data_IF_541694823288
#
_entry.id   IF_541694823288
#
_cell.length_a   1.000
_cell.length_b   1.000
_cell.length_c   1.000
_cell.angle_alpha   90.00
_cell.angle_beta   90.00
_cell.angle_gamma   90.00
#
_symmetry.space_group_name_H-M   'P 1'
#
loop_
_entity.id
_entity.type
_entity.pdbx_description
1 polymer ?
#
# COMPACT_ATOMS: atom_id res chain seq x y z
N UNK A 1 -7.82 18.79 -20.32
CA UNK A 1 -6.67 18.68 -19.93
C UNK A 1 -5.66 17.49 -20.61
N UNK A 2 -4.72 17.78 -20.63
CA UNK A 2 -4.13 16.32 -21.05
C UNK A 2 -3.76 15.60 -19.67
N UNK A 3 -3.83 13.83 -19.78
CA UNK A 3 -3.70 13.57 -18.84
C UNK A 3 -1.79 13.45 -18.37
N UNK A 4 -1.56 13.76 -16.81
CA UNK A 4 -0.08 13.82 -16.61
C UNK A 4 0.26 12.12 -15.95
N UNK A 5 1.16 11.69 -16.16
CA UNK A 5 1.65 10.47 -15.89
C UNK A 5 3.04 10.37 -15.28
N UNK A 6 3.02 10.46 -14.44
CA UNK A 6 4.75 10.10 -13.88
C UNK A 6 5.20 8.85 -13.65
N UNK A 7 6.44 8.58 -14.72
CA UNK A 7 6.48 7.52 -15.00
C UNK A 7 7.84 7.33 -14.10
N UNK A 8 8.28 6.12 -12.83
CA UNK A 8 9.33 6.09 -12.36
C UNK A 8 10.12 4.57 -13.09
N UNK A 9 10.89 4.68 -13.68
CA UNK A 9 11.26 3.05 -14.61
C UNK A 9 12.88 2.31 -13.77
N UNK A 10 13.49 3.41 -12.92
CA UNK A 10 14.48 3.06 -11.53
C UNK A 10 14.38 3.45 -10.92
N UNK A 11 13.37 3.37 -9.74
CA UNK A 11 13.51 4.23 -8.59
C UNK A 11 14.26 3.70 -7.57
N UNK A 12 14.96 5.07 -6.84
CA UNK A 12 15.72 4.21 -6.18
C UNK A 12 14.96 4.37 -4.64
N UNK A 13 13.81 4.75 -4.55
CA UNK A 13 12.79 4.16 -3.55
C UNK A 13 11.62 4.45 -3.65
N UNK A 14 11.00 3.28 -3.02
CA UNK A 14 9.15 3.25 -3.24
C UNK A 14 8.67 2.81 -2.30
N UNK A 15 8.34 3.14 -1.30
CA UNK A 15 7.72 3.01 -0.17
C UNK A 15 6.63 3.23 0.18
N UNK A 16 6.14 2.54 1.41
CA UNK A 16 4.14 3.52 2.08
C UNK A 16 5.24 3.44 3.41
N UNK A 17 4.29 4.57 4.08
CA UNK A 17 4.61 5.53 4.77
C UNK A 17 3.30 5.95 5.24
N UNK A 18 3.30 6.48 6.40
CA UNK A 18 1.99 7.05 7.36
C UNK A 18 2.79 8.56 8.33
N UNK A 19 1.77 10.05 8.22
CA UNK A 19 1.84 11.00 9.26
C UNK A 19 0.23 10.86 9.91
N UNK A 20 0.89 11.26 11.12
CA UNK A 20 -0.32 11.42 12.05
C UNK A 20 -0.02 10.42 13.03
N UNK A 21 -1.33 10.28 14.63
CA UNK A 21 -1.41 9.38 15.42
C UNK A 21 -2.10 8.00 14.90
N UNK A 22 -1.86 6.56 15.73
CA UNK A 22 -2.74 5.59 15.27
C UNK A 22 -3.87 5.93 15.55
N UNK A 23 -4.60 5.74 14.47
CA UNK A 23 -6.10 5.72 14.57
C UNK A 23 -6.50 7.09 13.68
N UNK A 24 -5.73 7.25 13.44
CA UNK A 24 -5.81 9.22 12.72
C UNK A 24 -4.84 9.53 12.14
N UNK A 25 -4.13 8.10 11.07
CA UNK A 25 -3.24 8.07 10.22
C UNK A 25 -3.38 8.72 8.99
N UNK A 26 -2.79 9.75 7.89
CA UNK A 26 -2.66 9.33 6.77
C UNK A 26 -1.76 8.44 6.32
N UNK A 27 -2.29 7.22 5.01
CA UNK A 27 -1.53 6.40 4.13
C UNK A 27 -1.11 6.90 3.23
N UNK A 28 0.72 7.01 2.54
CA UNK A 28 1.25 7.73 1.43
C UNK A 28 1.99 6.40 0.94
N UNK A 29 1.88 6.94 -0.44
CA UNK A 29 2.97 6.08 -1.51
C UNK A 29 4.18 7.04 -1.98
N UNK A 30 5.33 6.58 -1.90
CA UNK A 30 6.22 8.30 -2.07
C UNK A 30 6.82 6.84 -2.96
N UNK A 31 7.70 7.10 -4.74
CA UNK A 31 8.20 7.12 -5.45
C UNK A 31 9.40 8.34 -5.30
N UNK A 32 10.76 7.73 -5.62
CA UNK A 32 12.26 8.70 -5.25
C UNK A 32 12.36 8.29 -6.76
N UNK A 33 13.36 9.00 -7.61
CA UNK A 33 14.12 8.68 -8.79
C UNK A 33 15.36 10.05 -9.36
N UNK A 34 16.20 9.78 -8.79
CA UNK A 34 16.90 11.21 -8.78
C UNK A 34 16.48 12.43 -7.99
N UNK A 35 16.53 13.26 -8.63
CA UNK A 35 15.79 14.65 -7.79
C UNK A 35 14.23 14.42 -7.89
N UNK A 36 13.34 13.27 -8.00
CA UNK A 36 12.22 13.73 -8.63
C UNK A 36 11.59 12.99 -6.98
N UNK A 37 10.51 13.56 -6.55
CA UNK A 37 9.75 13.00 -5.46
C UNK A 37 8.36 12.47 -5.75
N UNK A 38 7.45 12.29 -5.46
CA UNK A 38 5.75 11.77 -5.96
C UNK A 38 5.55 11.35 -5.40
N UNK A 39 4.93 11.87 -3.99
CA UNK A 39 3.67 11.21 -2.90
C UNK A 39 2.34 11.39 -3.28
N UNK A 40 1.61 9.87 -3.10
CA UNK A 40 0.48 10.27 -3.40
C UNK A 40 -0.51 9.65 -2.37
N UNK A 41 -1.86 9.52 -1.77
CA UNK A 41 -2.38 9.50 -0.46
C UNK A 41 -3.72 8.64 -0.92
N UNK A 42 -3.35 7.85 0.14
CA UNK A 42 -4.22 6.51 -0.19
C UNK A 42 -4.83 6.49 1.06
N UNK A 43 -5.91 4.96 0.94
CA UNK A 43 -6.67 4.64 2.52
C UNK A 43 -6.04 3.67 2.31
N UNK A 44 -5.75 3.39 4.04
CA UNK A 44 -5.33 2.29 4.83
C UNK A 44 -5.83 0.93 4.09
N UNK A 45 -6.61 0.68 3.02
CA UNK A 45 -7.43 -0.48 2.65
C UNK A 45 -6.70 -0.76 1.19
N UNK A 46 -6.27 0.38 0.33
CA UNK A 46 -5.78 0.69 -0.26
C UNK A 46 -4.60 -0.51 -0.73
N UNK A 47 -3.75 0.44 0.44
CA UNK A 47 -1.88 0.10 1.06
C UNK A 47 -1.95 -1.62 1.19
N UNK A 48 -3.56 -1.50 2.18
CA UNK A 48 -2.94 -3.38 2.09
C UNK A 48 -3.55 -4.39 0.94
N UNK A 49 -4.53 -3.94 0.42
CA UNK A 49 -5.02 -4.59 -1.15
C UNK A 49 -3.80 -4.69 -1.93
N UNK A 50 -2.85 -3.33 -1.95
CA UNK A 50 -1.99 -3.41 -3.15
C UNK A 50 -0.66 -4.11 -2.61
N UNK A 51 -0.63 -4.04 -1.30
CA UNK A 51 0.65 -5.48 -0.85
C UNK A 51 0.43 -6.58 -0.85
N UNK A 52 -1.20 -6.73 -0.63
CA UNK A 52 -1.76 -8.44 -0.89
C UNK A 52 -1.32 -9.05 -2.47
N UNK A 53 -1.80 -7.84 -3.26
CA UNK A 53 -1.92 -8.08 -4.84
C UNK A 53 -0.48 -7.98 -5.71
N UNK A 54 0.30 -7.51 -4.91
CA UNK A 54 1.95 -7.44 -5.55
C UNK A 54 2.07 -8.88 -5.08
N UNK A 55 2.55 -9.41 -3.70
CA UNK A 55 2.41 -10.39 -3.11
C UNK A 55 1.94 -12.06 -4.23
N UNK A 56 1.05 -11.86 -4.33
CA UNK A 56 0.22 -12.89 -5.34
C UNK A 56 1.06 -12.84 -6.46
N UNK A 57 1.06 -11.69 -7.47
CA UNK A 57 1.43 -11.52 -8.66
C UNK A 57 2.97 -12.10 -8.64
N UNK A 58 3.74 -11.72 -7.43
CA UNK A 58 4.90 -12.34 -7.59
C UNK A 58 5.08 -13.48 -7.47
N UNK A 59 3.99 -14.85 -6.84
CA UNK A 59 4.01 -15.91 -6.62
C UNK A 59 3.34 -16.32 -8.33
N UNK A 60 2.72 -15.63 -8.82
CA UNK A 60 3.09 -15.71 -10.41
C UNK A 60 3.60 -15.32 -11.16
N UNK A 61 4.69 -14.73 -11.39
CA UNK A 61 5.83 -14.98 -12.04
C UNK A 61 6.78 -15.27 -11.53
N UNK A 62 7.07 -16.19 -10.29
CA UNK A 62 7.59 -16.90 -10.44
C UNK A 62 7.24 -18.18 -10.61
N UNK A 63 6.12 -18.35 -10.89
CA UNK A 63 5.37 -20.08 -11.19
C UNK A 63 5.78 -19.96 -12.66
N UNK A 64 5.72 -18.61 -13.17
CA UNK A 64 5.47 -18.62 -15.03
C UNK A 64 6.20 -18.21 -15.51
N UNK A 65 7.73 -17.73 -15.31
CA UNK A 65 8.64 -17.60 -15.59
C UNK A 65 10.01 -17.54 -14.97
N UNK A 66 9.89 -18.42 -13.85
CA UNK A 66 10.94 -19.04 -13.28
C UNK A 66 12.10 -17.96 -12.13
N UNK A 67 11.78 -16.66 -12.26
CA UNK A 67 12.05 -15.39 -11.61
C UNK A 67 11.89 -15.74 -10.17
N UNK A 68 13.21 -15.78 -9.89
CA UNK A 68 14.52 -15.84 -8.22
C UNK A 68 13.55 -14.58 -7.71
N UNK A 69 12.44 -15.17 -6.82
CA UNK A 69 12.29 -13.97 -5.76
C UNK A 69 12.39 -14.41 -4.12
N UNK A 70 13.61 -13.58 -3.54
CA UNK A 70 13.90 -13.97 -2.60
C UNK A 70 12.44 -14.39 -1.31
N UNK A 71 12.53 -15.37 -0.69
CA UNK A 71 11.81 -14.97 0.33
C UNK A 71 11.76 -14.33 1.54
N UNK A 72 12.77 -13.90 1.44
CA UNK A 72 12.39 -12.86 2.44
C UNK A 72 13.52 -11.61 1.82
N UNK A 73 12.75 -10.29 2.42
CA UNK A 73 13.60 -8.93 2.16
C UNK A 73 15.33 -9.12 2.22
N UNK A 74 15.65 -8.67 1.64
CA UNK A 74 16.78 -8.80 1.60
C UNK A 74 17.64 -7.64 2.76
N UNK A 75 18.61 -8.19 3.62
CA UNK A 75 18.85 -7.32 4.76
C UNK A 75 19.46 -5.85 4.37
N UNK A 76 18.62 -4.96 5.32
CA UNK A 76 18.17 -3.25 4.65
C UNK A 76 17.09 -2.76 4.42
N UNK A 77 16.45 -3.99 4.88
CA UNK A 77 15.29 -3.32 4.87
C UNK A 77 14.59 -1.73 5.31
N UNK A 78 13.99 -0.43 4.48
CA UNK A 78 14.12 0.49 4.44
C UNK A 78 12.95 0.78 5.64
N UNK A 79 13.71 1.61 6.59
CA UNK A 79 12.56 1.36 7.86
C UNK A 79 12.56 2.97 8.36
N UNK A 80 13.17 3.71 7.41
CA UNK A 80 12.93 5.26 6.86
C UNK A 80 12.02 5.91 7.23
N UNK A 81 11.78 6.84 7.47
CA UNK A 81 10.42 7.76 7.36
C UNK A 81 9.95 8.10 6.43
N UNK A 82 8.69 8.75 5.74
CA UNK A 82 9.14 9.37 4.22
C UNK A 82 9.71 10.76 4.54
N UNK A 83 10.01 10.83 2.67
CA UNK A 83 11.23 12.14 2.93
C UNK A 83 10.23 13.02 2.78
N UNK A 84 10.70 14.41 3.37
CA UNK A 84 10.34 15.79 3.37
C UNK A 84 10.78 16.45 2.27
N UNK A 85 9.90 17.28 2.43
CA UNK A 85 8.56 17.64 2.37
C UNK A 85 7.98 16.95 1.65
N UNK A 86 6.60 16.72 2.03
CA UNK A 86 5.50 15.89 2.10
C UNK A 86 4.40 16.63 1.04
N UNK A 87 4.30 16.25 -0.04
CA UNK A 87 3.17 16.68 -0.83
C UNK A 87 2.92 16.29 -1.54
N UNK A 88 1.39 16.04 -1.69
CA UNK A 88 0.43 15.43 -1.65
C UNK A 88 0.38 15.43 -3.49
N UNK A 89 0.61 14.90 -4.32
CA UNK A 89 0.41 14.83 -5.68
C UNK A 89 -0.98 14.69 -6.03
N UNK A 90 -1.96 14.02 -5.81
CA UNK A 90 -3.12 13.14 -6.11
C UNK A 90 -3.71 12.27 -4.76
N UNK A 91 -5.12 12.41 -4.61
CA UNK A 91 -5.75 11.00 -3.95
C UNK A 91 -5.71 9.51 -5.20
N UNK A 92 -5.45 8.88 -4.31
CA UNK A 92 -5.62 7.48 -5.22
C UNK A 92 -6.88 7.22 -5.41
N UNK A 93 -7.47 7.09 -6.58
CA UNK A 93 -8.81 6.07 -6.81
C UNK A 93 -8.95 4.33 -7.46
N UNK A 94 -7.98 4.30 -8.72
CA UNK A 94 -7.86 2.98 -9.02
C UNK A 94 -6.40 2.95 -9.16
N UNK A 95 -6.26 1.39 -8.87
CA UNK A 95 -5.12 1.06 -9.00
C UNK A 95 -4.39 -0.24 -9.96
N UNK A 96 -3.63 -0.19 -11.03
CA UNK A 96 -3.75 -1.60 -11.66
C UNK A 96 -1.84 -2.04 -11.39
N UNK A 97 -1.96 -3.27 -11.64
CA UNK A 97 -0.80 -4.09 -11.48
C UNK A 97 -0.65 -4.71 -12.98
N UNK A 98 0.82 -5.19 -13.24
CA UNK A 98 1.50 -5.74 -14.11
C UNK A 98 2.45 -6.22 -14.44
N UNK A 99 2.66 -6.88 -15.07
CA UNK A 99 4.33 -7.57 -15.02
C UNK A 99 4.88 -7.51 -16.95
N UNK A 100 5.84 -6.29 -16.32
CA UNK A 100 6.58 -5.97 -17.53
C UNK A 100 7.84 -6.90 -18.46
N UNK A 101 7.67 -8.14 -19.35
CA UNK A 101 8.86 -8.70 -19.42
C UNK A 101 9.56 -8.26 -19.90
N UNK A 102 10.01 -7.24 -20.71
CA UNK A 102 11.13 -6.41 -21.36
C UNK A 102 11.82 -5.91 -20.28
N UNK A 103 11.47 -5.23 -19.39
CA UNK A 103 12.41 -4.98 -18.04
C UNK A 103 12.19 -5.76 -16.39
N UNK A 104 11.67 -7.10 -16.99
CA UNK A 104 11.35 -8.08 -15.81
C UNK A 104 10.69 -7.33 -14.12
N UNK A 105 10.38 -6.50 -15.02
CA UNK A 105 9.49 -5.34 -13.30
C UNK A 105 8.27 -5.31 -13.79
N UNK A 106 7.75 -5.54 -12.12
CA UNK A 106 6.31 -5.15 -12.17
C UNK A 106 5.84 -3.67 -11.77
N UNK A 107 4.88 -3.65 -12.60
CA UNK A 107 4.12 -2.42 -13.47
C UNK A 107 3.20 -1.64 -12.05
N UNK A 108 3.36 -1.30 -11.29
CA UNK A 108 2.27 -0.51 -10.29
C UNK A 108 1.95 0.63 -10.76
N UNK A 109 0.50 0.96 -11.04
CA UNK A 109 -0.46 2.22 -11.43
C UNK A 109 -1.23 2.16 -10.71
N UNK A 110 -1.12 3.98 -10.00
CA UNK A 110 -1.98 4.59 -9.37
C UNK A 110 -2.72 5.73 -9.90
N UNK A 111 -4.20 5.86 -10.09
CA UNK A 111 -4.70 6.70 -10.91
C UNK A 111 -5.09 7.64 -9.43
N UNK A 112 -5.34 8.78 -10.41
CA UNK A 112 -6.10 9.97 -8.86
C UNK A 112 -7.27 9.53 -9.18
N UNK A 113 -7.94 9.88 -8.05
CA UNK A 113 -9.50 9.87 -8.17
C UNK A 113 -9.83 10.46 -9.00
N UNK A 114 -11.22 10.45 -9.58
CA UNK A 114 -12.06 10.80 -10.89
C UNK A 114 -13.40 10.72 -10.05
N UNK A 115 -14.68 11.55 -10.66
CA UNK A 115 -15.88 11.97 -10.70
C UNK A 115 -16.51 10.84 -11.72
N UNK A 116 -15.55 10.69 -12.51
CA UNK A 116 -16.42 9.85 -14.04
C UNK A 116 -15.42 8.64 -13.37
N UNK A 117 -16.19 7.60 -14.02
CA UNK A 117 -15.61 6.30 -13.99
C UNK A 117 -14.76 5.84 -14.99
N UNK A 118 -13.93 5.30 -14.69
CA UNK A 118 -12.60 4.83 -15.06
C UNK A 118 -12.60 3.95 -15.84
N UNK A 119 -12.60 3.81 -17.28
CA UNK A 119 -12.37 2.56 -17.94
C UNK A 119 -11.22 2.01 -17.86
N UNK A 120 -11.45 0.50 -17.65
CA UNK A 120 -10.37 0.11 -17.25
C UNK A 120 -8.78 0.02 -18.05
N UNK A 121 -9.12 0.30 -19.48
CA UNK A 121 -8.28 0.20 -20.74
C UNK A 121 -7.67 1.16 -20.51
N UNK A 122 -7.54 2.18 -19.68
CA UNK A 122 -6.80 3.53 -19.59
C UNK A 122 -6.00 3.16 -18.26
N UNK A 123 -6.00 1.60 -17.33
CA UNK A 123 -4.68 1.26 -16.64
C UNK A 123 -4.18 0.86 -17.16
N UNK A 124 -2.46 1.42 -17.29
CA UNK A 124 -1.65 0.80 -17.51
C UNK A 124 -1.27 1.00 -19.18
N UNK A 125 -2.14 2.20 -19.70
CA UNK A 125 -2.15 3.01 -21.12
C UNK A 125 -1.71 4.13 -21.06
N UNK A 126 -1.06 4.58 -22.21
CA UNK A 126 -0.37 6.06 -22.46
C UNK A 126 -1.30 6.58 -23.36
N UNK A 127 -2.69 6.32 -23.13
CA UNK A 127 -3.67 7.34 -23.12
C UNK A 127 -3.36 8.92 -22.54
N UNK A 128 -4.23 9.70 -23.56
CA UNK A 128 -3.94 11.06 -23.00
C UNK A 128 -4.74 11.65 -22.52
N UNK A 129 -5.89 10.58 -22.53
CA UNK A 129 -7.61 10.87 -21.60
C UNK A 129 -7.43 10.21 -20.31
N UNK A 130 -7.95 10.63 -19.53
CA UNK A 130 -8.26 10.00 -18.13
C UNK A 130 -7.75 10.64 -16.91
N UNK A 131 -7.79 9.94 -16.01
CA UNK A 131 -7.22 10.73 -14.46
C UNK A 131 -5.54 10.53 -14.55
N UNK A 132 -4.50 11.50 -13.58
CA UNK A 132 -3.52 11.53 -13.95
C UNK A 132 -2.92 10.63 -12.98
N UNK A 133 -1.65 9.74 -13.04
CA UNK A 133 -1.15 8.66 -13.15
C UNK A 133 0.19 8.78 -12.42
N UNK A 134 0.45 7.95 -11.54
CA UNK A 134 1.97 7.44 -11.24
C UNK A 134 2.39 6.14 -11.63
N UNK A 135 3.17 5.99 -12.20
CA UNK A 135 3.35 4.35 -13.00
C UNK A 135 5.07 4.06 -12.56
N UNK A 136 5.10 3.12 -11.95
CA UNK A 136 5.88 2.50 -11.14
C UNK A 136 6.67 1.35 -11.39
N UNK A 137 8.30 1.26 -12.04
CA UNK A 137 8.20 0.15 -12.33
C UNK A 137 9.48 -0.50 -11.19
N UNK A 138 9.30 -2.13 -11.09
CA UNK A 138 10.05 -2.32 -9.77
C UNK A 138 10.54 -3.66 -10.55
N UNK A 139 11.35 -3.84 -9.57
CA UNK A 139 12.23 -4.99 -9.84
C UNK A 139 11.81 -6.15 -8.82
N UNK A 140 11.58 -7.46 -8.92
CA UNK A 140 10.94 -8.61 -7.84
C UNK A 140 11.13 -8.16 -6.73
N UNK A 141 12.55 -8.34 -6.24
CA UNK A 141 12.98 -7.91 -5.09
C UNK A 141 12.87 -6.15 -4.38
N UNK A 142 12.53 -5.00 -5.17
CA UNK A 142 11.67 -4.24 -4.99
C UNK A 142 10.24 -4.03 -4.61
N UNK A 143 9.56 -4.64 -5.40
CA UNK A 143 8.27 -5.50 -5.07
C UNK A 143 7.75 -6.09 -4.16
N UNK A 144 8.64 -6.56 -3.31
CA UNK A 144 8.62 -7.88 -2.29
C UNK A 144 8.92 -6.57 -1.17
N UNK A 145 10.20 -5.93 -1.19
CA UNK A 145 10.38 -5.45 -0.26
C UNK A 145 9.28 -4.09 0.37
N UNK A 146 8.80 -3.59 -1.05
CA UNK A 146 7.55 -2.62 -0.85
C UNK A 146 6.59 -3.31 0.28
N UNK A 147 6.18 -4.23 -0.46
CA UNK A 147 4.70 -5.22 -0.25
C UNK A 147 4.91 -5.74 1.42
N UNK A 148 6.45 -6.03 1.77
CA UNK A 148 6.89 -6.34 3.28
C UNK A 148 6.62 -4.96 4.49
N UNK A 149 7.12 -4.06 4.09
CA UNK A 149 7.05 -2.52 4.37
C UNK A 149 5.65 -2.09 4.41
N UNK A 150 4.78 -2.50 3.26
CA UNK A 150 3.29 -1.44 3.58
C UNK A 150 2.37 -2.74 4.42
N UNK A 151 2.76 -3.90 4.65
CA UNK A 151 1.69 -4.96 5.42
C UNK A 151 2.41 -4.26 6.92
N UNK A 152 3.41 -4.32 7.40
CA UNK A 152 4.12 -3.74 8.40
C UNK A 152 3.35 -2.20 8.99
N UNK A 153 3.28 -1.59 7.86
CA UNK A 153 2.78 0.28 7.84
C UNK A 153 1.67 0.21 8.06
N UNK A 154 0.81 -0.75 7.59
CA UNK A 154 -0.84 -1.50 7.95
C UNK A 154 -0.85 -1.54 9.44
N UNK A 155 -0.17 -2.81 9.57
CA UNK A 155 0.17 -3.62 10.86
C UNK A 155 0.60 -2.90 11.92
N UNK A 156 1.21 -1.82 12.21
CA UNK A 156 1.24 -0.96 12.75
C UNK A 156 0.56 0.34 13.29
N UNK A 157 -0.68 -0.40 13.55
CA UNK A 157 -1.69 0.27 13.78
C UNK A 157 -1.74 0.35 15.94
N UNK A 158 -3.07 0.45 16.15
CA UNK A 158 -2.89 0.31 17.42
C UNK A 158 -3.07 -1.12 18.10
N UNK A 159 -2.51 -1.55 18.67
CA UNK A 159 -2.60 -2.64 19.69
C UNK A 159 -3.55 -3.76 19.40
N UNK A 160 -3.40 -4.92 19.34
CA UNK A 160 -5.38 -5.30 19.26
C UNK A 160 -5.60 -5.53 21.08
N UNK A 161 -7.01 -5.51 20.80
CA UNK A 161 -7.45 -6.00 21.78
C UNK A 161 -7.47 -7.53 22.85
N UNK A 162 -6.42 -7.82 23.99
CA UNK A 162 -6.34 -9.36 23.84
C UNK A 162 -7.37 -10.32 24.49
N UNK A 163 -8.55 -9.84 24.35
CA UNK A 163 -9.65 -10.54 24.63
C UNK A 163 -10.46 -10.47 23.17
N UNK A 164 -10.43 -9.71 22.23
CA UNK A 164 -11.40 -9.33 20.96
C UNK A 164 -10.59 -9.21 19.77
N UNK A 165 -9.37 -9.12 19.84
CA UNK A 165 -8.74 -8.84 19.21
C UNK A 165 -8.65 -7.22 17.94
N UNK A 166 -9.94 -7.11 18.51
CA UNK A 166 -10.03 -5.56 17.66
C UNK A 166 -9.15 -4.48 18.35
N UNK A 167 -8.76 -3.54 17.39
CA UNK A 167 -7.88 -2.52 17.77
C UNK A 167 -8.45 -1.29 19.04
N UNK A 168 -6.94 -1.62 19.72
CA UNK A 168 -7.95 -0.40 21.10
C UNK A 168 -7.39 0.76 20.50
N UNK A 169 -8.26 1.98 21.22
CA UNK A 169 -8.20 2.94 20.89
C UNK A 169 -7.71 3.73 22.36
N UNK A 170 -6.52 4.73 21.80
CA UNK A 170 -5.96 5.50 23.39
C UNK A 170 -6.80 5.97 24.30
N UNK A 171 -8.06 6.26 23.70
CA UNK A 171 -9.00 6.37 24.90
C UNK A 171 -10.00 5.08 25.56
N UNK A 172 -9.22 3.98 25.09
CA UNK A 172 -10.14 2.49 25.40
C UNK A 172 -11.54 2.33 24.31
N UNK A 173 -11.51 1.21 24.45
CA UNK A 173 -12.57 0.24 23.13
C UNK A 173 -13.31 -0.52 23.55
N UNK A 174 -15.12 0.06 23.42
CA UNK A 174 -15.66 -1.14 24.03
C UNK A 174 -15.95 -2.51 23.53
N UNK A 175 -15.06 -3.41 24.04
CA UNK A 175 -14.96 -4.84 24.22
C UNK A 175 -16.42 -5.84 24.17
N UNK A 176 -16.46 -6.12 22.90
CA UNK A 176 -17.81 -6.87 23.06
C UNK A 176 -17.67 -8.47 23.71
N UNK A 177 -15.99 -8.94 24.19
CA UNK A 177 -15.99 -9.75 24.66
C UNK A 177 -16.46 -9.44 26.20
N UNK A 178 -16.06 -8.63 26.59
CA UNK A 178 -15.85 -7.65 28.13
C UNK A 178 -17.21 -7.43 28.29
N UNK A 179 -18.02 -7.03 27.52
CA UNK A 179 -19.96 -6.55 27.74
C UNK A 179 -20.38 -7.71 27.60
N UNK A 180 -20.08 -9.02 27.44
CA UNK A 180 -20.77 -10.23 26.95
C UNK A 180 -20.45 -11.23 28.14
N UNK A 181 -19.62 -10.74 28.77
CA UNK A 181 -19.09 -11.32 30.30
C UNK A 181 -19.87 -10.88 31.52
N UNK A 182 -21.29 -10.39 31.41
CA UNK A 182 -22.08 -10.82 32.82
C UNK A 182 -22.44 -12.28 33.70
N UNK A 183 -21.17 -12.66 34.27
CA UNK A 183 -21.20 -13.42 35.24
C UNK A 183 -22.28 -13.80 35.90
N UNK A 184 -23.27 -14.56 35.31
CA UNK A 184 -24.36 -14.82 35.86
C UNK A 184 -24.10 -15.48 37.37
N UNK A 185 -24.12 -14.03 38.69
CA UNK A 185 -23.96 -14.86 40.02
C UNK A 185 -24.90 -16.28 40.45
N UNK A 186 -24.40 -17.20 40.43
CA UNK A 186 -25.26 -18.16 41.05
C UNK A 186 -26.51 -17.93 41.64
N UNK A 187 -27.42 -17.60 41.64
CA UNK A 187 -28.75 -17.82 42.73
C UNK A 187 -28.97 -18.45 43.74
N UNK A 188 -27.97 -18.26 44.75
CA UNK A 188 -28.14 -19.76 46.21
C UNK A 188 -29.47 -19.66 46.00
N UNK A 189 -29.82 -20.90 46.69
CA UNK A 189 -31.22 -21.12 47.07
C UNK A 189 -30.19 -21.45 48.98
#
# INVERSE_FOLDING_TARGET
MSRLIHVFRQPERFVAGTVGEPGDRSFYLQAIEEARTISVLLEKQQVSVLAERIGALLQEVVRRFGSDVPEEAAPGTDLDPLAVPLEEEFRVGTMGLGWDADSKSIVVELLAVSEEEVDESVVLDDTDEGPDALRVFLSPLQAKAFADRAERVVSAGRAPCPLCAEPLDPEGHVCVRLNGYHKRSPVGD
#
